data_IF_975954074875
#
_entry.id   IF_975954074875
#
_cell.length_a   1.000
_cell.length_b   1.000
_cell.length_c   1.000
_cell.angle_alpha   90.00
_cell.angle_beta   90.00
_cell.angle_gamma   90.00
#
_symmetry.space_group_name_H-M   'P 1'
#
loop_
_entity.id
_entity.type
_entity.pdbx_description
1 polymer ?
#
# COMPACT_ATOMS: atom_id res chain seq x y z
N UNK A 1 -10.18 19.27 -3.71
CA UNK A 1 -9.41 18.96 -4.93
C UNK A 1 -8.36 19.06 -4.13
N UNK A 2 -7.37 17.31 -4.31
CA UNK A 2 -5.92 16.77 -3.41
C UNK A 2 -4.89 17.50 -4.22
N UNK A 3 -3.97 17.69 -3.65
CA UNK A 3 -2.32 17.87 -4.32
C UNK A 3 -2.08 16.64 -4.80
N UNK A 4 -1.89 15.68 -3.80
CA UNK A 4 -1.17 14.31 -4.21
C UNK A 4 -2.20 13.07 -3.69
N UNK A 5 -2.12 12.47 -4.61
CA UNK A 5 -2.79 10.96 -4.30
C UNK A 5 -1.73 9.80 -4.52
N UNK A 6 -1.66 8.98 -3.38
CA UNK A 6 -0.76 7.63 -3.85
C UNK A 6 -2.12 6.22 -3.97
N UNK A 7 -1.29 5.97 -4.83
CA UNK A 7 -2.01 4.74 -5.10
C UNK A 7 -1.02 3.78 -4.94
N UNK A 8 -1.45 2.84 -4.37
CA UNK A 8 -1.11 1.01 -4.07
C UNK A 8 -0.96 -0.04 -3.20
N UNK A 9 -0.89 -0.94 -2.97
CA UNK A 9 -1.19 -2.09 -2.10
C UNK A 9 -1.22 -1.77 -0.74
N UNK A 10 -1.43 -2.16 0.51
CA UNK A 10 -0.79 -2.33 1.76
C UNK A 10 -0.91 -3.69 1.87
N UNK A 11 0.19 -3.90 2.46
CA UNK A 11 0.52 -5.50 2.32
C UNK A 11 0.60 -5.77 4.00
N UNK A 12 0.66 -7.86 3.64
CA UNK A 12 0.71 -8.12 5.81
C UNK A 12 2.06 -8.52 5.00
N UNK A 13 2.87 -8.14 6.18
CA UNK A 13 4.25 -8.63 6.57
C UNK A 13 4.01 -9.52 7.19
N UNK A 14 4.93 -11.17 7.07
CA UNK A 14 5.09 -11.98 8.19
C UNK A 14 6.89 -11.09 8.21
N UNK A 15 7.31 -11.10 9.06
CA UNK A 15 8.88 -10.62 9.61
C UNK A 15 9.40 -11.53 10.33
N UNK A 16 10.39 -12.18 9.60
CA UNK A 16 11.12 -13.53 10.71
C UNK A 16 12.68 -12.70 11.19
N UNK A 17 12.68 -12.77 12.38
CA UNK A 17 14.25 -12.76 13.05
C UNK A 17 14.36 -13.64 13.48
N UNK A 18 15.89 -13.66 14.59
CA UNK A 18 16.79 -14.79 14.61
C UNK A 18 15.63 -14.78 16.06
N UNK A 19 14.81 -13.64 16.86
CA UNK A 19 14.22 -13.58 18.14
C UNK A 19 13.11 -13.70 18.11
N UNK A 20 12.12 -13.32 16.83
CA UNK A 20 10.73 -13.49 16.84
C UNK A 20 10.25 -13.02 15.33
N UNK A 21 8.58 -13.66 15.58
CA UNK A 21 8.30 -13.50 14.21
C UNK A 21 6.77 -12.70 14.51
N UNK A 22 6.86 -11.79 13.37
CA UNK A 22 5.74 -10.29 13.92
C UNK A 22 4.66 -10.75 12.23
N UNK A 23 3.80 -9.99 12.88
CA UNK A 23 3.01 -9.46 11.51
C UNK A 23 2.59 -8.75 11.62
N UNK A 24 2.80 -7.63 10.59
CA UNK A 24 2.68 -6.21 10.17
C UNK A 24 2.35 -5.50 9.13
N UNK A 25 1.59 -4.56 9.15
CA UNK A 25 1.06 -4.07 7.91
C UNK A 25 2.29 -3.29 7.21
N UNK A 26 2.36 -3.25 6.11
CA UNK A 26 3.31 -2.88 5.63
C UNK A 26 3.21 -1.71 3.87
N UNK A 27 3.97 -2.44 3.16
CA UNK A 27 3.79 -1.97 1.54
C UNK A 27 3.95 -0.40 1.48
N UNK A 28 4.61 0.20 0.25
CA UNK A 28 4.93 1.58 -0.01
C UNK A 28 3.92 2.73 0.62
N UNK A 29 2.87 2.28 -0.33
CA UNK A 29 1.07 3.49 -0.11
C UNK A 29 1.10 3.29 1.47
N UNK A 30 1.29 2.12 2.56
CA UNK A 30 0.83 2.42 4.14
C UNK A 30 2.15 3.43 4.84
N UNK A 31 3.71 3.10 4.59
CA UNK A 31 4.49 4.22 4.48
C UNK A 31 4.32 5.71 4.75
N UNK A 32 3.81 5.50 2.99
CA UNK A 32 4.01 6.74 2.42
C UNK A 32 2.47 7.80 3.35
N UNK A 33 1.16 6.77 3.30
CA UNK A 33 0.18 7.64 3.91
C UNK A 33 0.54 7.97 5.40
N UNK A 34 1.15 7.27 5.92
CA UNK A 34 1.97 7.34 7.40
C UNK A 34 2.92 8.60 7.52
N UNK A 35 3.96 8.54 6.80
CA UNK A 35 4.40 9.60 6.63
C UNK A 35 4.16 11.66 6.11
N UNK A 36 3.40 11.38 5.16
CA UNK A 36 2.56 13.13 4.56
C UNK A 36 1.61 12.59 5.67
N UNK A 37 0.68 12.12 6.72
CA UNK A 37 0.06 12.48 7.36
C UNK A 37 0.67 13.30 8.42
N UNK A 38 1.90 13.48 8.97
CA UNK A 38 2.53 14.04 10.05
C UNK A 38 2.93 15.80 9.05
N UNK A 39 2.45 15.79 7.67
CA UNK A 39 2.67 17.30 7.70
C UNK A 39 1.87 17.81 7.90
N UNK A 40 2.05 19.34 7.84
CA UNK A 40 0.75 20.18 8.52
C UNK A 40 0.17 20.52 7.02
N UNK A 41 -1.29 19.94 7.22
CA UNK A 41 -2.65 20.32 6.03
C UNK A 41 -1.99 19.16 4.84
N UNK A 42 -1.96 18.00 4.70
CA UNK A 42 -1.40 17.57 4.08
C UNK A 42 -2.73 17.35 2.90
N UNK A 43 -2.93 17.83 1.85
CA UNK A 43 -3.65 18.09 1.00
C UNK A 43 -3.75 16.40 0.12
N UNK A 44 -3.69 15.38 0.70
CA UNK A 44 -3.39 14.08 0.50
C UNK A 44 -4.53 12.72 0.62
N UNK A 45 -4.87 11.92 -0.80
CA UNK A 45 -5.62 10.43 -0.70
C UNK A 45 -4.84 9.38 -1.11
N UNK A 46 -5.29 8.51 -0.38
CA UNK A 46 -4.52 6.91 -0.60
C UNK A 46 -5.78 6.15 -2.10
N UNK A 47 -5.62 5.76 -2.29
CA UNK A 47 -6.05 4.74 -3.73
C UNK A 47 -5.30 3.47 -3.18
N UNK A 48 -6.10 2.29 -2.36
CA UNK A 48 -5.14 0.94 -1.90
C UNK A 48 -6.31 0.06 -2.44
N UNK A 49 -5.83 -1.41 -2.28
CA UNK A 49 -6.61 -2.18 -2.14
C UNK A 49 -6.00 -3.66 -1.30
N UNK A 50 -6.96 -4.11 -0.64
CA UNK A 50 -7.02 -5.47 0.56
C UNK A 50 -7.94 -6.48 0.19
N UNK A 51 -7.59 -7.56 1.17
CA UNK A 51 -9.10 -8.25 1.34
C UNK A 51 -9.36 -8.01 2.81
N UNK A 52 -10.66 -8.59 2.70
CA UNK A 52 -11.90 -8.14 4.19
C UNK A 52 -10.97 -8.49 5.82
N UNK A 53 -9.80 -9.57 5.88
CA UNK A 53 -9.49 -9.57 6.35
C UNK A 53 -8.31 -8.14 7.26
N UNK A 54 -7.52 -7.55 5.67
CA UNK A 54 -7.15 -6.10 7.05
C UNK A 54 -7.73 -4.95 6.54
N UNK A 55 -9.25 -5.05 6.44
CA UNK A 55 -9.95 -3.98 6.40
C UNK A 55 -9.86 -2.95 7.95
N UNK A 56 -9.45 -3.54 9.13
CA UNK A 56 -8.93 -2.54 10.33
C UNK A 56 -7.57 -2.05 9.74
N UNK A 57 -6.97 -1.99 8.63
CA UNK A 57 -5.89 -1.56 8.69
C UNK A 57 -6.19 0.15 7.75
N UNK A 58 -7.35 -0.26 7.13
CA UNK A 58 -8.29 1.10 6.20
C UNK A 58 -8.37 1.68 7.51
N UNK A 59 -9.43 1.53 8.52
CA UNK A 59 -9.42 1.84 9.27
C UNK A 59 -8.85 2.61 10.22
N UNK A 60 -7.77 2.28 10.76
CA UNK A 60 -6.26 3.22 10.96
C UNK A 60 -5.85 4.08 10.18
N UNK A 61 -5.54 3.51 8.89
CA UNK A 61 -5.29 4.93 8.20
C UNK A 61 -6.82 5.88 7.66
N UNK A 62 -7.52 5.88 7.99
CA UNK A 62 -8.28 7.13 7.90
C UNK A 62 -8.76 7.65 9.36
N UNK A 63 -8.34 7.01 10.91
CA UNK A 63 -8.03 7.39 12.16
C UNK A 63 -7.17 8.01 12.23
N UNK A 64 -5.75 8.42 11.30
CA UNK A 64 -4.75 9.14 11.23
C UNK A 64 -5.08 10.40 10.01
N UNK A 65 -6.38 10.73 9.87
CA UNK A 65 -6.99 11.36 8.97
C UNK A 65 -6.26 11.29 7.51
N UNK A 66 -6.03 10.08 7.24
CA UNK A 66 -5.90 9.92 5.27
C UNK A 66 -7.37 9.73 5.24
N UNK A 67 -7.92 10.29 4.18
CA UNK A 67 -8.74 10.39 2.94
C UNK A 67 -8.25 8.67 1.96
N UNK A 68 -9.29 7.51 1.91
CA UNK A 68 -8.99 5.90 1.58
C UNK A 68 -10.04 5.69 0.95
N UNK A 69 -9.56 5.79 -0.32
CA UNK A 69 -10.73 5.17 -1.71
C UNK A 69 -10.38 3.64 -1.46
N UNK A 70 -10.09 2.54 -0.87
CA UNK A 70 -10.88 1.05 -0.83
C UNK A 70 -11.25 0.69 -2.09
N UNK A 71 -10.00 0.36 -2.39
CA UNK A 71 -10.56 -1.17 -3.67
C UNK A 71 -11.06 -2.53 -3.47
N UNK A 72 -12.26 -2.85 -2.97
CA UNK A 72 -12.39 -4.27 -2.31
C UNK A 72 -11.10 -5.23 -3.47
N UNK A 73 -10.42 -5.89 -2.87
CA UNK A 73 -9.51 -7.10 -3.72
C UNK A 73 -9.89 -8.12 -2.86
N UNK A 74 -10.31 -9.51 -3.38
CA UNK A 74 -10.33 -10.56 -3.05
C UNK A 74 -8.74 -11.21 -2.13
N UNK A 75 -7.74 -11.01 -2.03
CA UNK A 75 -6.65 -10.80 -1.03
C UNK A 75 -5.61 -9.41 -0.88
N UNK A 76 -5.13 -9.45 -0.06
CA UNK A 76 -3.83 -8.78 0.92
C UNK A 76 -3.10 -9.32 -0.24
N UNK A 77 -1.48 -7.98 -0.49
CA UNK A 77 -0.34 -8.54 -0.99
C UNK A 77 0.07 -8.87 0.37
N UNK A 78 0.67 -10.48 0.42
CA UNK A 78 1.35 -10.95 1.92
C UNK A 78 3.36 -11.07 1.01
N UNK A 79 3.82 -10.31 2.40
CA UNK A 79 5.30 -10.72 1.90
C UNK A 79 6.05 -11.71 3.38
N UNK A 80 6.54 -12.68 3.17
CA UNK A 80 7.39 -13.24 3.93
C UNK A 80 8.95 -12.34 4.28
N UNK A 81 9.36 -11.73 5.20
CA UNK A 81 10.74 -11.32 5.40
C UNK A 81 11.44 -11.52 6.16
N UNK A 82 12.49 -12.99 5.49
CA UNK A 82 13.42 -13.29 6.72
C UNK A 82 14.88 -12.53 6.85
N UNK A 83 15.09 -12.10 8.00
CA UNK A 83 16.05 -11.67 8.65
C UNK A 83 17.08 -12.32 9.20
N UNK A 84 18.75 -12.27 9.29
CA UNK A 84 19.31 -12.42 9.97
C UNK A 84 19.97 -11.85 10.75
N UNK A 85 20.99 -12.34 11.64
CA UNK A 85 21.52 -11.51 13.12
C UNK A 85 22.30 -9.47 12.23
N UNK A 86 22.46 -9.84 10.89
CA UNK A 86 22.54 -8.76 10.35
C UNK A 86 21.15 -8.38 9.75
N UNK A 87 20.64 -7.33 9.76
CA UNK A 87 18.77 -6.70 9.27
C UNK A 87 19.31 -6.19 7.84
N UNK A 88 20.57 -5.94 7.30
CA UNK A 88 20.93 -5.42 6.17
C UNK A 88 20.86 -6.66 5.40
N UNK A 89 20.59 -8.26 5.92
CA UNK A 89 20.69 -9.26 4.84
C UNK A 89 19.62 -9.74 5.03
N UNK A 90 18.55 -9.69 3.96
CA UNK A 90 17.25 -10.03 3.99
C UNK A 90 16.90 -11.38 2.61
N UNK A 91 15.93 -12.21 3.13
CA UNK A 91 15.30 -12.68 1.70
C UNK A 91 13.92 -12.45 2.02
N UNK A 92 13.39 -12.17 0.67
CA UNK A 92 11.87 -11.48 0.54
C UNK A 92 10.88 -12.54 -0.22
N UNK A 93 10.07 -13.45 0.06
CA UNK A 93 9.00 -14.11 -0.94
C UNK A 93 7.97 -13.56 -0.69
N UNK A 94 7.22 -13.40 -1.81
CA UNK A 94 6.00 -12.96 -2.12
C UNK A 94 4.85 -14.42 -1.73
N UNK A 95 4.19 -14.49 -0.83
CA UNK A 95 3.44 -15.60 -0.31
C UNK A 95 1.83 -14.94 -1.00
N UNK A 96 1.11 -14.13 -1.42
CA UNK A 96 -0.17 -13.94 -1.73
C UNK A 96 0.14 -12.74 -2.63
N UNK A 97 -0.46 -12.57 -3.91
CA UNK A 97 -0.79 -11.13 -4.29
C UNK A 97 -2.68 -10.71 -4.60
N UNK A 98 -2.59 -9.63 -4.72
CA UNK A 98 -3.81 -8.78 -5.05
C UNK A 98 -3.81 -7.95 -6.66
N UNK A 99 -4.57 -8.17 -6.70
CA UNK A 99 -5.37 -7.63 -8.30
C UNK A 99 -4.70 -6.30 -8.38
N UNK A 100 -4.10 -5.97 -9.58
CA UNK A 100 -3.50 -4.99 -10.36
C UNK A 100 -4.33 -3.77 -10.35
N UNK A 101 -4.27 -2.48 -10.12
CA UNK A 101 -4.96 -1.32 -9.97
C UNK A 101 -5.13 -1.00 -12.13
N UNK A 102 -6.02 -0.56 -12.17
CA UNK A 102 -6.76 -0.53 -14.05
C UNK A 102 -7.59 1.26 -13.52
N UNK A 103 -7.41 1.64 -14.81
CA UNK A 103 -8.09 3.26 -14.82
C UNK A 103 -9.31 3.19 -14.63
N UNK A 104 -10.38 2.19 -14.40
CA UNK A 104 -11.38 2.25 -14.24
C UNK A 104 -11.51 2.22 -12.29
N UNK A 105 -10.68 2.23 -11.68
CA UNK A 105 -10.19 2.21 -10.07
C UNK A 105 -10.02 3.38 -10.23
N UNK A 106 -9.18 4.40 -10.80
CA UNK A 106 -9.10 5.83 -11.04
C UNK A 106 -9.92 6.86 -11.31
N UNK A 107 -10.73 6.72 -12.04
CA UNK A 107 -11.71 7.26 -13.32
C UNK A 107 -12.42 8.69 -12.43
N UNK A 108 -12.95 8.05 -11.03
CA UNK A 108 -13.39 9.61 -10.26
C UNK A 108 -12.30 9.61 -9.29
N UNK A 109 -10.59 9.55 -9.57
CA UNK A 109 -10.03 10.12 -8.59
C UNK A 109 -9.07 11.46 -9.20
N UNK A 110 -8.85 12.49 -8.53
CA UNK A 110 -8.32 13.94 -9.03
C UNK A 110 -7.55 14.26 -8.05
N UNK A 111 -6.01 14.74 -8.70
CA UNK A 111 -5.15 14.92 -7.79
C UNK A 111 -3.50 15.60 -8.65
N UNK A 112 -3.01 16.70 -8.86
CA UNK A 112 -2.47 17.19 -9.18
C UNK A 112 -0.96 16.08 -9.24
N UNK A 113 -0.77 15.13 -8.74
CA UNK A 113 0.30 14.46 -8.58
C UNK A 113 -0.17 12.93 -8.24
N UNK A 114 0.46 12.09 -9.04
CA UNK A 114 0.60 10.73 -8.48
C UNK A 114 1.36 10.31 -8.06
N UNK A 115 1.61 9.37 -6.54
CA UNK A 115 2.69 8.69 -6.63
C UNK A 115 2.45 7.25 -6.64
N UNK A 116 2.61 6.56 -7.48
CA UNK A 116 2.81 4.70 -7.60
C UNK A 116 3.62 4.03 -6.70
N UNK A 117 3.05 3.41 -5.75
CA UNK A 117 3.70 2.70 -4.33
C UNK A 117 3.69 1.55 -5.03
N UNK A 118 4.41 0.96 -6.16
CA UNK A 118 4.96 0.02 -6.31
C UNK A 118 5.53 -1.40 -5.48
N UNK A 119 4.85 -2.35 -5.91
CA UNK A 119 5.76 -3.02 -4.92
C UNK A 119 6.20 -4.53 -6.12
N UNK A 120 4.98 -4.83 -6.98
CA UNK A 120 5.53 -6.17 -7.83
C UNK A 120 5.30 -5.47 -9.01
N UNK A 121 5.58 -5.79 -10.03
CA UNK A 121 6.17 -5.95 -11.48
C UNK A 121 4.86 -5.72 -12.29
N UNK A 122 3.59 -6.22 -11.56
CA UNK A 122 2.18 -6.01 -12.61
C UNK A 122 1.47 -5.55 -11.56
N UNK A 123 1.51 -4.79 -10.32
CA UNK A 123 0.68 -3.56 -9.53
C UNK A 123 -0.06 -2.99 -10.27
N UNK A 124 0.36 -2.46 -11.60
CA UNK A 124 0.23 -1.56 -12.63
C UNK A 124 -0.13 -1.68 -13.76
N UNK A 125 -1.25 -1.59 -14.29
CA UNK A 125 -1.35 -1.82 -15.65
C UNK A 125 -0.70 -0.97 -16.49
N UNK A 126 0.05 -0.94 -17.61
CA UNK A 126 0.78 0.09 -18.37
C UNK A 126 -0.68 1.08 -19.03
N UNK A 127 -1.89 0.42 -19.42
CA UNK A 127 -2.66 1.60 -19.70
C UNK A 127 -2.66 2.74 -18.53
N UNK A 128 -3.16 2.39 -17.25
CA UNK A 128 -3.12 3.12 -16.41
C UNK A 128 -2.11 4.14 -16.18
N UNK A 129 -0.97 3.44 -16.46
CA UNK A 129 0.24 4.80 -15.73
C UNK A 129 0.56 5.55 -17.40
N UNK A 130 -0.25 5.67 -18.63
CA UNK A 130 -1.17 6.32 -19.49
C UNK A 130 -2.07 7.22 -19.56
N UNK A 131 -2.73 6.61 -18.65
CA UNK A 131 -4.18 7.69 -17.76
C UNK A 131 -3.69 8.86 -17.26
N UNK A 132 -3.06 8.28 -16.26
CA UNK A 132 -2.80 9.46 -15.42
C UNK A 132 -1.35 10.28 -16.19
#
# INVERSE_FOLDING_TARGET
>A
MKKICCVGHITHDKIITPRHTDHLSGGTAYYFAHGIARLPNPAFSLVTSVGEDDYKVIDELRAIGTEVKLIPGSSTVIFENAYGENSDHRTQRVLAKAEPFKVEHLCDVHADIFHLGSLLADDFDPDLIRYL
#
